data_IF_893076672154
#
_entry.id   IF_893076672154
#
_cell.length_a   1.000
_cell.length_b   1.000
_cell.length_c   1.000
_cell.angle_alpha   90.00
_cell.angle_beta   90.00
_cell.angle_gamma   90.00
#
_symmetry.space_group_name_H-M   'P 1'
#
loop_
_entity.id
_entity.type
_entity.pdbx_description
1 polymer ?
#
# COMPACT_ATOMS: atom_id res chain seq x y z
N UNK A 1 24.09 -20.62 93.92
CA UNK A 1 25.10 -20.13 93.24
C UNK A 1 24.13 -20.07 91.56
N UNK A 2 23.93 -19.45 91.13
CA UNK A 2 23.02 -19.43 89.99
C UNK A 2 24.13 -19.19 88.55
N UNK A 3 24.29 -19.72 88.17
CA UNK A 3 25.05 -19.66 86.86
C UNK A 3 24.43 -18.84 85.83
N UNK A 4 24.68 -17.65 85.01
CA UNK A 4 24.39 -17.01 84.32
C UNK A 4 24.81 -17.07 83.25
N UNK A 5 23.76 -18.43 82.41
CA UNK A 5 24.53 -18.38 81.00
C UNK A 5 23.61 -18.26 80.13
N UNK A 6 23.97 -17.20 78.87
CA UNK A 6 23.23 -17.16 77.69
C UNK A 6 22.00 -16.50 77.39
N UNK A 7 21.54 -15.48 77.53
CA UNK A 7 20.55 -14.33 77.44
C UNK A 7 20.79 -13.54 76.00
N UNK A 8 22.62 -13.41 75.80
CA UNK A 8 22.79 -12.60 74.84
C UNK A 8 22.86 -13.28 73.21
N UNK A 9 23.01 -14.35 72.73
CA UNK A 9 23.19 -14.51 71.31
C UNK A 9 21.98 -14.90 70.45
N UNK A 10 20.73 -14.76 71.00
CA UNK A 10 19.50 -15.07 70.66
C UNK A 10 19.32 -13.21 70.23
N UNK A 11 19.16 -12.90 70.64
CA UNK A 11 19.18 -11.29 70.42
C UNK A 11 20.01 -10.72 68.79
N UNK A 12 21.23 -11.21 69.32
CA UNK A 12 21.95 -10.91 67.96
C UNK A 12 21.19 -11.66 66.71
N UNK A 13 21.38 -13.01 66.67
CA UNK A 13 20.83 -14.00 65.55
C UNK A 13 19.34 -13.49 65.18
N UNK A 14 18.34 -12.95 66.29
CA UNK A 14 17.01 -12.42 65.91
C UNK A 14 17.21 -11.06 64.91
N UNK A 15 18.05 -10.39 65.36
CA UNK A 15 18.36 -8.65 64.61
C UNK A 15 19.01 -8.92 63.30
N UNK A 16 19.99 -10.54 63.22
CA UNK A 16 20.51 -10.56 61.31
C UNK A 16 19.24 -11.35 60.94
N UNK A 17 18.16 -11.86 61.52
CA UNK A 17 17.39 -12.52 60.47
C UNK A 17 16.48 -11.62 60.17
N UNK A 18 16.02 -10.10 60.88
CA UNK A 18 15.13 -9.45 60.56
C UNK A 18 15.98 -8.50 59.14
N UNK A 19 17.22 -8.05 59.51
CA UNK A 19 18.15 -6.86 58.51
C UNK A 19 17.89 -8.06 57.41
N UNK A 20 18.26 -9.39 57.26
CA UNK A 20 18.54 -10.54 56.06
C UNK A 20 16.85 -10.36 55.00
N UNK A 21 15.35 -10.75 56.16
CA UNK A 21 14.27 -10.55 55.23
C UNK A 21 13.81 -9.01 55.01
N UNK A 22 14.58 -7.67 55.55
CA UNK A 22 14.22 -6.54 55.26
C UNK A 22 14.82 -6.07 53.58
N UNK A 23 15.92 -6.83 53.44
CA UNK A 23 16.84 -7.00 52.23
C UNK A 23 16.19 -8.03 51.22
N UNK A 24 16.00 -9.13 51.33
CA UNK A 24 14.94 -9.53 50.55
C UNK A 24 13.67 -9.05 50.61
N UNK A 25 12.78 -8.45 51.10
CA UNK A 25 11.40 -7.54 50.90
C UNK A 25 11.89 -6.98 49.81
N UNK A 26 12.91 -5.85 50.20
CA UNK A 26 12.75 -4.91 49.41
C UNK A 26 13.59 -5.38 48.15
N UNK A 27 14.77 -6.41 47.60
CA UNK A 27 15.44 -7.10 46.44
C UNK A 27 13.70 -7.56 45.71
N UNK A 28 12.76 -8.50 46.35
CA UNK A 28 11.85 -8.49 46.28
C UNK A 28 10.49 -7.43 45.49
N UNK A 29 10.77 -6.50 46.04
CA UNK A 29 10.06 -5.18 45.67
C UNK A 29 10.55 -4.60 44.03
N UNK A 30 12.02 -4.39 44.52
CA UNK A 30 12.65 -3.86 43.22
C UNK A 30 12.44 -4.99 42.09
N UNK A 31 12.50 -6.11 42.22
CA UNK A 31 12.46 -7.07 40.99
C UNK A 31 11.12 -6.72 40.33
N UNK A 32 10.02 -7.04 41.32
CA UNK A 32 8.72 -7.10 40.95
C UNK A 32 8.18 -5.60 40.12
N UNK A 33 8.53 -4.14 40.39
CA UNK A 33 8.61 -3.03 39.91
C UNK A 33 9.11 -3.08 38.48
N UNK A 34 10.63 -3.58 38.21
CA UNK A 34 11.30 -3.71 37.00
C UNK A 34 10.52 -4.60 36.10
N UNK A 35 9.63 -5.53 36.57
CA UNK A 35 8.85 -6.30 35.96
C UNK A 35 7.52 -6.03 34.98
N UNK A 36 7.07 -5.09 36.40
CA UNK A 36 5.83 -4.45 35.69
C UNK A 36 6.23 -2.96 34.92
N UNK A 37 7.11 -2.69 35.37
CA UNK A 37 7.91 -1.53 34.08
C UNK A 37 8.20 -2.01 32.83
N UNK A 38 8.54 -3.23 32.47
CA UNK A 38 8.92 -3.51 31.06
C UNK A 38 7.65 -4.12 30.72
N UNK A 39 7.30 -4.57 31.35
CA UNK A 39 6.42 -5.23 30.68
C UNK A 39 4.99 -4.32 30.03
N UNK A 40 4.69 -3.03 30.82
CA UNK A 40 4.29 -2.02 30.53
C UNK A 40 4.93 -1.33 29.35
N UNK A 41 6.17 -1.52 29.03
CA UNK A 41 6.41 -0.69 28.35
C UNK A 41 6.90 -1.81 26.65
N UNK A 42 6.42 -3.35 26.92
CA UNK A 42 5.86 -4.26 25.91
C UNK A 42 4.67 -4.01 25.37
N UNK A 43 4.41 -2.57 25.20
CA UNK A 43 2.49 -2.79 24.18
C UNK A 43 3.09 -3.03 22.99
N UNK A 44 2.67 -4.04 22.32
CA UNK A 44 2.93 -4.78 20.56
C UNK A 44 2.83 -3.54 20.05
N UNK A 45 3.89 -3.32 19.39
CA UNK A 45 3.71 -2.39 17.95
C UNK A 45 3.04 -3.05 16.94
N UNK A 46 1.83 -2.34 16.92
CA UNK A 46 1.15 -2.81 15.67
C UNK A 46 1.31 -2.23 14.16
N UNK A 47 1.99 -2.59 13.41
CA UNK A 47 2.54 -1.89 11.90
C UNK A 47 1.13 -1.68 11.35
N UNK A 48 1.07 -0.69 10.99
CA UNK A 48 -0.77 -0.30 9.88
C UNK A 48 0.06 0.28 8.54
N UNK A 49 -0.19 0.08 7.73
CA UNK A 49 -0.09 0.41 5.77
C UNK A 49 -1.32 0.28 5.46
N UNK A 50 -1.54 1.40 4.83
CA UNK A 50 -2.73 1.88 4.36
C UNK A 50 -2.49 2.26 2.58
N UNK A 51 -3.11 2.00 1.75
CA UNK A 51 -3.23 2.69 0.61
C UNK A 51 -4.34 3.12 -0.22
N UNK A 52 -4.64 4.46 -0.28
CA UNK A 52 -5.60 4.94 -0.97
C UNK A 52 -5.61 5.26 -2.53
N UNK A 53 -6.30 5.68 -3.15
CA UNK A 53 -6.29 6.12 -4.69
C UNK A 53 -7.15 7.30 -4.43
N UNK A 54 -7.43 8.80 -4.98
CA UNK A 54 -8.40 9.82 -4.99
C UNK A 54 -9.33 9.12 -5.91
N UNK A 55 -10.24 8.90 -5.39
CA UNK A 55 -11.67 8.39 -6.64
C UNK A 55 -12.28 9.56 -7.58
N UNK A 56 -12.18 10.76 -7.01
CA UNK A 56 -12.19 11.54 -8.17
C UNK A 56 -11.53 11.56 -9.28
N UNK A 57 -10.53 11.23 -9.30
CA UNK A 57 -9.40 10.88 -10.26
C UNK A 57 -9.58 9.59 -11.14
N UNK A 58 -10.10 8.51 -11.06
CA UNK A 58 -10.52 7.53 -11.83
C UNK A 58 -12.15 7.84 -11.67
N UNK A 59 -13.02 8.49 -11.61
CA UNK A 59 -14.58 8.91 -11.37
C UNK A 59 -14.67 9.19 -12.63
N UNK A 60 -13.88 10.42 -13.20
CA UNK A 60 -14.02 11.29 -14.28
C UNK A 60 -13.38 11.01 -15.46
N UNK A 61 -12.91 9.57 -15.63
CA UNK A 61 -12.52 9.41 -17.12
C UNK A 61 -14.01 8.73 -18.05
N UNK A 62 -14.22 10.06 -18.99
CA UNK A 62 -15.11 9.94 -19.76
C UNK A 62 -15.01 8.87 -20.55
N UNK A 63 -15.14 7.67 -21.07
CA UNK A 63 -15.00 6.98 -22.33
C UNK A 63 -15.40 7.44 -23.93
N UNK A 64 -16.32 8.35 -23.91
CA UNK A 64 -17.05 9.42 -24.95
C UNK A 64 -15.98 10.12 -25.20
N UNK A 65 -15.76 11.39 -24.83
CA UNK A 65 -14.40 12.21 -25.03
C UNK A 65 -13.03 11.31 -25.48
N UNK A 66 -13.12 10.25 -24.78
CA UNK A 66 -11.36 9.92 -25.45
C UNK A 66 -12.01 8.95 -26.89
N UNK A 67 -13.05 8.56 -27.14
CA UNK A 67 -13.27 8.34 -28.33
C UNK A 67 -13.85 9.40 -29.28
N UNK A 68 -14.07 10.63 -29.06
CA UNK A 68 -15.06 11.29 -29.70
C UNK A 68 -14.29 12.54 -30.10
N UNK A 69 -13.05 12.79 -29.11
CA UNK A 69 -12.36 13.80 -29.06
C UNK A 69 -11.84 14.52 -30.09
N UNK A 70 -11.93 15.70 -30.45
CA UNK A 70 -11.36 16.33 -31.72
C UNK A 70 -9.89 16.59 -31.76
N UNK A 71 -8.91 15.15 -31.33
CA UNK A 71 -7.91 14.70 -32.18
C UNK A 71 -7.24 13.88 -33.04
N UNK A 72 -6.48 14.21 -33.96
CA UNK A 72 -6.40 13.11 -35.20
C UNK A 72 -5.73 11.55 -34.79
N UNK A 73 -5.81 11.45 -33.80
CA UNK A 73 -5.08 10.41 -32.78
C UNK A 73 -6.07 9.61 -31.59
N UNK A 74 -6.91 10.43 -31.41
CA UNK A 74 -7.55 9.80 -30.00
C UNK A 74 -6.66 9.21 -29.12
N UNK A 75 -5.92 10.45 -28.82
CA UNK A 75 -4.55 9.97 -27.97
C UNK A 75 -5.21 10.97 -26.48
N UNK A 76 -5.05 9.71 -25.21
CA UNK A 76 -5.51 10.56 -23.73
C UNK A 76 -4.62 10.17 -22.98
N UNK A 77 -4.27 11.08 -22.27
CA UNK A 77 -3.78 10.75 -20.81
C UNK A 77 -4.21 11.11 -19.05
N UNK A 78 -4.61 10.32 -18.73
CA UNK A 78 -5.56 10.20 -17.28
C UNK A 78 -4.38 10.40 -16.02
N UNK A 79 -4.53 11.44 -15.27
CA UNK A 79 -3.64 11.54 -14.26
C UNK A 79 -3.93 10.44 -12.78
N UNK A 80 -3.60 9.81 -12.14
CA UNK A 80 -3.53 9.46 -11.11
C UNK A 80 -3.17 9.13 -9.43
N UNK A 81 -3.40 9.52 -8.51
CA UNK A 81 -2.30 9.46 -7.16
C UNK A 81 -2.55 8.38 -6.49
N UNK A 82 -1.63 7.65 -6.24
CA UNK A 82 -1.73 6.46 -5.12
C UNK A 82 -1.04 7.53 -3.68
N UNK A 83 -1.94 7.15 -2.62
CA UNK A 83 -1.23 7.86 -1.07
C UNK A 83 -1.09 6.26 -0.45
N UNK A 84 -0.19 6.56 0.32
CA UNK A 84 0.27 5.88 1.26
C UNK A 84 0.96 6.28 2.57
N UNK A 85 0.05 5.86 3.36
CA UNK A 85 -0.07 5.67 4.87
C UNK A 85 0.78 4.74 5.77
N UNK A 86 1.79 4.81 6.33
CA UNK A 86 2.13 4.27 7.24
C UNK A 86 2.78 4.13 8.35
N UNK A 87 2.51 3.51 10.02
CA UNK A 87 3.43 4.00 10.69
C UNK A 87 4.50 2.81 10.68
N UNK A 88 4.68 2.60 9.91
CA UNK A 88 5.46 1.30 9.96
C UNK A 88 7.09 1.57 10.16
N UNK A 89 7.82 1.63 10.99
CA UNK A 89 9.24 1.68 11.02
C UNK A 89 10.04 1.32 10.13
N UNK A 90 9.46 0.14 9.61
CA UNK A 90 10.92 -0.46 8.85
C UNK A 90 10.55 -0.29 7.38
N UNK A 91 10.28 0.61 6.92
CA UNK A 91 10.09 0.93 5.64
C UNK A 91 9.02 0.38 4.77
N UNK A 92 8.90 0.68 3.72
CA UNK A 92 7.77 0.19 2.75
C UNK A 92 8.43 0.18 1.14
N UNK A 93 7.84 -0.81 0.20
CA UNK A 93 7.72 -0.93 -1.43
C UNK A 93 6.01 -0.99 -1.76
N UNK A 94 6.90 0.07 -3.08
CA UNK A 94 4.99 -0.04 -3.84
C UNK A 94 5.71 -0.58 -4.89
N UNK A 95 4.62 -1.47 -5.56
CA UNK A 95 4.39 -2.25 -6.83
C UNK A 95 3.67 -1.96 -7.56
N UNK A 96 3.40 -1.80 -9.04
CA UNK A 96 2.22 -1.74 -9.63
C UNK A 96 2.51 -2.86 -11.09
N UNK A 97 1.27 -3.52 -10.85
CA UNK A 97 1.38 -4.61 -12.18
C UNK A 97 -0.15 -4.46 -12.54
N UNK A 98 -0.73 -4.94 -13.59
CA UNK A 98 -1.83 -5.52 -14.00
C UNK A 98 -2.33 -6.72 -13.15
N UNK A 99 -3.76 -7.06 -13.40
CA UNK A 99 -4.28 -8.05 -11.80
C UNK A 99 -3.57 -9.56 -12.67
N UNK A 100 -3.32 -9.71 -13.95
CA UNK A 100 -2.76 -11.23 -14.43
C UNK A 100 -1.56 -11.05 -15.42
N UNK A 101 -1.38 -12.27 -16.33
CA UNK A 101 -0.24 -12.09 -16.89
C UNK A 101 -0.35 -11.51 -18.27
N UNK A 102 -1.89 -11.13 -18.66
CA UNK A 102 -2.24 -10.56 -19.95
C UNK A 102 -1.93 -9.28 -19.89
N UNK A 103 -1.82 -8.42 -20.23
CA UNK A 103 -1.30 -6.91 -19.87
C UNK A 103 -2.00 -5.96 -20.30
N UNK A 104 -3.10 -6.82 -21.52
CA UNK A 104 -4.05 -5.77 -22.34
C UNK A 104 -5.41 -5.79 -21.72
N UNK A 105 -5.88 -4.48 -22.45
CA UNK A 105 -7.57 -3.97 -22.01
C UNK A 105 -8.69 -5.14 -22.87
N UNK A 106 -9.13 -6.14 -22.36
CA UNK A 106 -10.16 -6.73 -22.93
C UNK A 106 -11.76 -6.24 -22.59
N UNK A 107 -12.06 -6.10 -23.72
CA UNK A 107 -13.62 -6.25 -23.48
C UNK A 107 -14.51 -6.41 -24.77
N UNK A 108 -15.53 -7.33 -24.76
CA UNK A 108 -16.65 -6.88 -25.76
C UNK A 108 -16.34 -7.43 -27.35
N UNK A 109 -14.64 -8.00 -27.32
CA UNK A 109 -13.56 -8.79 -28.60
C UNK A 109 -12.86 -7.47 -28.40
N UNK A 110 -12.81 -6.04 -28.30
CA UNK A 110 -11.84 -5.32 -27.81
C UNK A 110 -10.92 -5.75 -27.85
N UNK A 111 -9.70 -4.97 -27.75
CA UNK A 111 -8.23 -5.39 -26.90
C UNK A 111 -7.26 -3.79 -27.10
N UNK A 112 -7.11 -3.34 -26.29
CA UNK A 112 -5.79 -2.37 -25.86
C UNK A 112 -5.04 -3.71 -25.66
N UNK A 113 -3.79 -3.20 -26.56
CA UNK A 113 -2.52 -3.87 -25.93
C UNK A 113 -1.87 -3.18 -25.07
N UNK A 114 -0.80 -3.40 -23.94
CA UNK A 114 0.48 -2.65 -23.73
C UNK A 114 1.05 -2.27 -25.08
N UNK A 115 2.23 -0.90 -24.62
CA UNK A 115 3.07 -0.42 -25.64
C UNK A 115 3.66 -1.89 -25.25
N UNK A 116 5.15 -1.87 -26.25
CA UNK A 116 6.11 -2.84 -26.08
C UNK A 116 7.30 -2.47 -25.96
N UNK A 117 7.37 -1.00 -25.90
CA UNK A 117 8.48 -0.56 -25.43
C UNK A 117 8.87 0.92 -24.47
N UNK A 118 9.64 1.55 -23.80
CA UNK A 118 8.97 2.78 -23.59
C UNK A 118 8.94 3.88 -24.37
N UNK A 119 7.78 4.64 -24.29
CA UNK A 119 8.15 5.53 -25.57
C UNK A 119 7.00 6.89 -25.19
N UNK A 120 6.70 7.94 -25.87
CA UNK A 120 5.53 9.22 -25.75
C UNK A 120 4.34 9.04 -26.44
N UNK A 121 3.50 9.20 -25.62
CA UNK A 121 1.79 8.87 -26.32
C UNK A 121 1.69 9.24 -27.89
N UNK A 122 2.15 10.50 -28.66
CA UNK A 122 2.64 11.02 -30.02
C UNK A 122 2.35 9.38 -30.72
N UNK A 123 3.63 8.39 -29.79
CA UNK A 123 4.38 7.25 -30.98
C UNK A 123 3.89 5.75 -30.62
N UNK A 124 2.88 6.07 -29.84
CA UNK A 124 2.01 4.74 -29.50
C UNK A 124 1.31 4.24 -30.94
N UNK A 125 0.99 3.06 -31.22
CA UNK A 125 0.55 2.46 -32.16
C UNK A 125 -0.35 2.09 -31.85
N UNK A 126 -2.15 2.05 -32.92
CA UNK A 126 -3.61 2.64 -32.56
C UNK A 126 -4.15 1.23 -31.85
N UNK A 127 -4.51 1.44 -30.70
CA UNK A 127 -5.21 0.59 -29.53
C UNK A 127 -3.66 0.28 -28.49
N UNK A 128 -3.29 0.82 -28.29
CA UNK A 128 -2.00 0.54 -27.48
C UNK A 128 -2.31 1.55 -26.18
N UNK A 129 -2.08 1.31 -24.45
CA UNK A 129 -2.05 1.70 -23.64
C UNK A 129 -0.83 1.46 -23.08
N UNK A 130 -0.54 2.30 -22.20
CA UNK A 130 0.84 2.23 -21.25
C UNK A 130 0.51 3.24 -19.53
N UNK A 131 1.33 2.75 -18.93
CA UNK A 131 1.79 3.50 -17.56
C UNK A 131 3.21 4.92 -17.64
N UNK A 132 2.59 5.75 -17.03
CA UNK A 132 4.12 6.42 -16.62
C UNK A 132 3.82 7.17 -15.49
N UNK A 133 5.30 7.06 -14.68
CA UNK A 133 4.96 7.80 -13.24
C UNK A 133 6.34 9.15 -13.34
N UNK A 134 5.51 9.87 -12.15
CA UNK A 134 6.19 11.22 -12.10
C UNK A 134 7.72 10.61 -11.76
N UNK A 135 8.89 11.14 -12.71
CA UNK A 135 10.16 10.60 -13.21
C UNK A 135 10.69 10.58 -14.40
N UNK A 136 9.64 9.75 -15.20
CA UNK A 136 10.23 9.77 -16.70
C UNK A 136 9.00 10.85 -17.48
N UNK A 137 9.78 12.17 -17.65
CA UNK A 137 9.25 13.16 -18.41
C UNK A 137 8.61 12.83 -19.88
N UNK A 138 7.45 12.58 -20.31
CA UNK A 138 7.09 12.78 -21.54
C UNK A 138 7.30 10.89 -22.08
N UNK A 139 7.24 10.05 -21.25
CA UNK A 139 7.58 8.98 -21.81
C UNK A 139 6.41 7.65 -20.75
N UNK A 140 6.10 6.39 -21.36
CA UNK A 140 5.12 6.02 -20.81
C UNK A 140 5.93 4.87 -21.00
N UNK A 141 5.70 3.41 -19.99
CA UNK A 141 6.29 2.16 -19.76
C UNK A 141 5.08 0.99 -20.04
N UNK A 142 5.55 0.20 -21.25
CA UNK A 142 4.65 -1.29 -20.99
C UNK A 142 3.92 -1.38 -19.83
N UNK A 143 2.52 -1.82 -19.65
CA UNK A 143 2.22 -2.41 -18.45
C UNK A 143 2.82 -3.62 -17.97
N UNK A 144 3.38 -3.47 -16.84
CA UNK A 144 3.93 -4.91 -16.17
C UNK A 144 2.95 -6.20 -15.70
N UNK A 145 2.99 -7.12 -16.30
CA UNK A 145 2.50 -8.53 -15.85
C UNK A 145 2.60 -8.76 -14.38
N UNK A 146 1.49 -9.40 -13.81
CA UNK A 146 1.42 -10.05 -12.04
C UNK A 146 2.30 -10.61 -11.78
N UNK A 147 3.29 -11.65 -12.95
CA UNK A 147 4.44 -12.12 -12.51
C UNK A 147 5.98 -11.31 -12.29
N UNK A 148 5.97 -10.25 -12.97
CA UNK A 148 7.47 -8.65 -12.87
C UNK A 148 6.91 -7.90 -12.89
N UNK A 149 6.15 -7.23 -11.33
CA UNK A 149 5.54 -5.73 -11.15
C UNK A 149 6.59 -4.72 -11.20
N UNK A 150 6.30 -3.75 -11.27
CA UNK A 150 7.18 -2.58 -11.42
C UNK A 150 7.43 -1.72 -10.23
N UNK A 151 8.63 -1.36 -9.89
CA UNK A 151 9.01 -0.80 -8.00
C UNK A 151 8.78 1.16 -8.46
N UNK A 152 7.38 1.37 -7.73
CA UNK A 152 7.17 2.71 -8.03
C UNK A 152 7.83 2.94 -7.26
N UNK A 153 7.96 3.04 -6.09
CA UNK A 153 8.87 3.53 -4.95
C UNK A 153 9.13 2.59 -3.63
N UNK A 154 10.30 3.14 -3.00
CA UNK A 154 10.34 2.42 -1.64
C UNK A 154 10.92 3.87 -0.89
N UNK A 155 10.51 3.38 0.17
CA UNK A 155 11.54 4.13 1.19
C UNK A 155 12.10 3.85 2.89
N UNK A 156 12.75 3.68 2.88
CA UNK A 156 13.64 3.33 3.69
C UNK A 156 13.79 4.04 5.31
N UNK A 157 12.48 5.14 5.37
CA UNK A 157 12.25 6.11 6.15
C UNK A 157 11.09 6.01 7.32
N UNK A 158 11.31 5.94 8.23
CA UNK A 158 9.93 5.55 8.86
C UNK A 158 8.76 6.10 8.93
N UNK A 159 7.68 5.73 9.65
CA UNK A 159 6.21 6.41 9.21
C UNK A 159 6.23 7.99 8.41
N UNK A 160 4.79 7.84 7.15
CA UNK A 160 4.85 8.53 6.41
C UNK A 160 3.02 8.83 6.37
N UNK A 161 2.90 9.75 6.52
CA UNK A 161 1.48 10.27 6.19
C UNK A 161 1.42 10.84 4.71
N UNK A 162 0.45 10.61 3.90
CA UNK A 162 0.30 11.57 2.84
C UNK A 162 1.61 11.27 1.69
N UNK A 163 1.96 9.94 1.88
CA UNK A 163 3.50 9.74 0.55
C UNK A 163 2.70 9.15 -0.88
N UNK A 164 2.39 10.54 -1.72
CA UNK A 164 1.65 10.52 -2.79
C UNK A 164 3.00 9.70 -3.82
N UNK A 165 2.69 9.00 -4.77
CA UNK A 165 3.37 8.48 -5.83
C UNK A 165 1.77 8.73 -6.97
N UNK A 166 2.46 9.71 -7.59
CA UNK A 166 1.78 10.15 -8.98
C UNK A 166 1.77 9.47 -10.63
N UNK A 167 0.83 9.09 -10.69
CA UNK A 167 0.55 8.50 -12.06
C UNK A 167 0.16 8.69 -13.22
N UNK A 168 -0.04 8.33 -14.29
CA UNK A 168 -0.80 8.23 -15.29
C UNK A 168 -0.99 7.80 -16.36
N UNK A 169 -2.26 7.16 -16.98
CA UNK A 169 -2.32 6.47 -17.93
C UNK A 169 -2.33 6.78 -19.10
N UNK A 170 -2.07 6.78 -20.54
CA UNK A 170 -1.87 6.88 -22.02
C UNK A 170 -2.24 5.76 -22.18
N UNK A 171 -3.35 6.48 -23.44
CA UNK A 171 -4.29 5.82 -24.14
C UNK A 171 -3.96 6.10 -25.95
N UNK A 172 -3.66 5.49 -26.94
CA UNK A 172 -4.08 5.47 -28.35
C UNK A 172 -5.02 4.48 -28.47
N UNK A 173 -6.61 5.36 -29.44
CA UNK A 173 -7.30 4.45 -29.90
C UNK A 173 -7.37 5.02 -31.00
N UNK A 174 -7.79 3.39 -31.69
CA UNK A 174 -8.29 3.15 -33.20
C UNK A 174 -9.34 4.26 -33.74
N UNK A 175 -9.42 5.22 -35.25
CA UNK A 175 -10.87 5.52 -35.47
C UNK A 175 -12.01 4.91 -35.49
N UNK A 176 -11.43 3.56 -36.02
CA UNK A 176 -12.54 2.58 -35.95
C UNK A 176 -13.36 2.56 -34.51
N UNK A 177 -13.31 2.67 -33.70
CA UNK A 177 -14.39 2.27 -32.73
C UNK A 177 -15.51 3.16 -32.04
N UNK A 178 -16.89 2.70 -32.76
CA UNK A 178 -17.95 3.47 -32.34
C UNK A 178 -18.69 2.62 -31.09
N UNK A 179 -19.04 3.88 -30.35
CA UNK A 179 -19.56 3.21 -28.74
C UNK A 179 -21.55 2.64 -29.17
N UNK A 180 -21.47 1.34 -28.31
CA UNK A 180 -22.80 1.04 -28.19
C UNK A 180 -23.12 0.29 -29.85
N UNK A 181 -22.73 -0.63 -30.01
CA UNK A 181 -23.07 -1.82 -30.66
C UNK A 181 -24.26 -2.88 -30.11
N UNK A 182 -25.17 -2.38 -29.21
CA UNK A 182 -26.20 -2.95 -28.67
C UNK A 182 -27.16 -3.20 -29.77
N UNK A 183 -27.29 -4.00 -30.50
CA UNK A 183 -28.58 -4.02 -31.44
C UNK A 183 -29.60 -4.53 -30.60
N UNK A 184 -30.55 -3.30 -30.83
CA UNK A 184 -32.02 -3.22 -30.62
C UNK A 184 -32.31 -4.45 -30.92
N UNK A 185 -32.98 -5.48 -30.27
CA UNK A 185 -34.06 -6.38 -30.88
C UNK A 185 -35.04 -6.17 -31.31
N UNK A 186 -35.33 -5.99 -32.56
CA UNK A 186 -36.31 -5.80 -33.41
C UNK A 186 -37.49 -6.87 -32.97
N UNK A 187 -38.14 -7.08 -32.13
CA UNK A 187 -39.35 -7.97 -32.05
C UNK A 187 -40.46 -7.24 -32.47
N UNK A 188 -40.82 -7.40 -34.13
CA UNK A 188 -41.53 -7.13 -34.89
C UNK A 188 -42.58 -8.24 -33.95
N UNK A 189 -43.66 -7.63 -33.26
CA UNK A 189 -44.67 -8.19 -32.88
C UNK A 189 -46.02 -7.67 -34.43
N UNK A 190 -45.85 -9.36 -34.09
CA UNK A 190 -46.77 -9.73 -35.51
C UNK A 190 -48.15 -9.44 -34.89
N UNK A 191 -49.19 -8.74 -34.64
CA UNK A 191 -50.41 -8.95 -34.68
C UNK A 191 -51.72 -9.72 -36.11
N UNK A 192 -52.08 -10.66 -35.39
CA UNK A 192 -53.14 -11.29 -35.85
C UNK A 192 -53.94 -10.49 -36.50
#
# INVERSE_FOLDING_TARGET
MPIITNLFPDIFLVSRQKIIQKFCAALCLGLAFNLLMITQNTSAFTPRLSVSIDQTQISNIDGTDIIFGSNPGRSSSVPFSINVNTNNRTGYKVFISAKDENTALKSGGLRINSIGQSESLGNFQDNEWGISALGTTGSYLPVSPASNPYKLKESDTHAKQGDNINLSVGLKLSGALQPGGLSKPTSRFRNY
#
